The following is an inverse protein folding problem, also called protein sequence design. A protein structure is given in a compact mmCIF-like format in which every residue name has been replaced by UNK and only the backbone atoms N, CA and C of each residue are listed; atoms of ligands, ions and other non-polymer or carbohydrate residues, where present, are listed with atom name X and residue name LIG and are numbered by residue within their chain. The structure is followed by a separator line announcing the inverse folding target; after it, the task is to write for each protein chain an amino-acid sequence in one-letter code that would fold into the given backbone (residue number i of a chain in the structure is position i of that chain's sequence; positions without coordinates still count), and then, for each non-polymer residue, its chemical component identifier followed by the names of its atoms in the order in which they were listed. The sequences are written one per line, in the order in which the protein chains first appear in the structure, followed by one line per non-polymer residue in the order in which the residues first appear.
data_IF_518021621211
#
_entry.id   IF_518021621211
#
_cell.length_a   1.000
_cell.length_b   1.000
_cell.length_c   1.000
_cell.angle_alpha   90.00
_cell.angle_beta   90.00
_cell.angle_gamma   90.00
#
_symmetry.space_group_name_H-M   'P 1'
#
loop_
_entity.id
_entity.type
_entity.pdbx_description
1 polymer ?
#
# COMPACT_ATOMS: atom_id res chain seq x y z
N UNK A 1 65.14 45.31 19.24
CA UNK A 1 65.44 43.45 19.49
C UNK A 1 64.17 43.36 21.09
N UNK A 2 63.80 41.99 20.73
CA UNK A 2 62.82 41.43 21.69
C UNK A 2 61.17 42.07 21.54
N UNK A 3 60.69 40.80 21.58
CA UNK A 3 60.38 39.87 21.60
C UNK A 3 59.13 39.20 21.73
N UNK A 4 58.57 37.92 21.30
CA UNK A 4 57.38 37.49 20.68
C UNK A 4 56.58 37.33 22.01
N UNK A 5 55.09 36.96 21.99
CA UNK A 5 54.28 36.61 22.59
C UNK A 5 52.95 36.31 21.69
N UNK A 6 53.02 34.85 21.52
CA UNK A 6 51.89 34.36 20.64
C UNK A 6 50.90 34.42 21.96
N UNK A 7 49.79 35.14 21.61
CA UNK A 7 48.64 34.27 22.05
C UNK A 7 48.03 33.04 21.38
N UNK A 8 48.18 31.94 21.12
CA UNK A 8 47.61 31.18 20.47
C UNK A 8 46.06 30.92 21.31
N UNK A 9 44.89 31.51 20.33
CA UNK A 9 43.36 31.32 20.72
C UNK A 9 43.18 30.01 20.04
N UNK A 10 43.33 29.22 20.97
CA UNK A 10 42.24 27.77 20.75
C UNK A 10 40.89 28.05 20.24
N UNK A 11 40.51 27.66 18.92
CA UNK A 11 39.31 28.09 18.43
C UNK A 11 38.92 26.53 18.71
N UNK A 12 37.91 26.45 19.59
CA UNK A 12 37.32 25.45 19.80
C UNK A 12 36.10 25.40 18.92
N UNK A 13 36.73 24.23 17.60
CA UNK A 13 35.47 24.03 16.44
C UNK A 13 34.66 22.93 17.07
N UNK A 14 33.31 23.56 17.79
CA UNK A 14 31.94 22.79 18.18
C UNK A 14 31.94 22.10 16.62
N UNK A 15 31.70 21.04 16.26
CA UNK A 15 31.19 20.28 15.14
C UNK A 15 29.52 20.12 15.58
N UNK A 16 28.98 21.04 15.01
CA UNK A 16 27.35 20.87 15.83
C UNK A 16 26.88 19.96 14.74
N UNK A 17 26.62 18.65 14.87
CA UNK A 17 26.14 17.82 14.15
C UNK A 17 24.72 18.05 14.57
N UNK A 18 24.24 18.90 13.68
CA UNK A 18 22.63 18.74 14.00
C UNK A 18 21.63 17.22 14.47
N UNK A 19 21.70 17.38 15.72
CA UNK A 19 20.62 16.15 15.80
C UNK A 19 19.13 16.50 15.04
N UNK A 20 19.28 15.27 13.59
CA UNK A 20 18.02 15.40 12.99
C UNK A 20 17.08 14.79 14.01
N UNK A 21 16.44 15.39 14.64
CA UNK A 21 15.21 15.15 15.60
C UNK A 21 13.87 14.06 14.58
N UNK A 22 14.13 13.41 14.45
CA UNK A 22 13.07 12.69 13.32
C UNK A 22 11.54 13.12 14.26
N UNK A 23 10.79 14.05 13.54
CA UNK A 23 8.87 14.14 13.41
C UNK A 23 8.53 13.23 13.35
N UNK A 24 7.50 13.02 14.11
CA UNK A 24 6.41 11.70 13.73
C UNK A 24 6.14 12.88 12.04
N UNK A 25 5.91 11.85 11.12
CA UNK A 25 5.74 11.82 9.87
C UNK A 25 4.24 12.03 9.94
N UNK A 26 3.64 13.18 9.31
CA UNK A 26 1.68 12.61 9.50
C UNK A 26 2.05 11.84 7.65
N UNK A 27 1.78 10.52 8.60
CA UNK A 27 0.90 9.53 7.46
C UNK A 27 0.20 10.11 6.53
N UNK A 28 -0.08 10.36 5.03
CA UNK A 28 -1.03 10.70 4.22
C UNK A 28 -1.97 9.38 3.90
N UNK A 29 -3.17 9.84 4.18
CA UNK A 29 -4.40 8.94 4.68
C UNK A 29 -4.96 8.48 3.04
N UNK A 30 -4.19 7.50 2.64
CA UNK A 30 -5.06 6.98 1.46
C UNK A 30 -6.34 6.96 1.31
N UNK A 31 -7.05 6.70 -0.27
CA UNK A 31 -8.43 6.64 -0.05
C UNK A 31 -9.06 5.46 0.61
N UNK A 32 -10.17 4.87 0.99
CA UNK A 32 -11.06 3.83 1.92
C UNK A 32 -11.32 3.06 0.41
N UNK A 33 -11.28 1.75 0.93
CA UNK A 33 -11.63 1.06 0.24
C UNK A 33 -12.50 -0.31 0.60
N UNK A 34 -14.00 0.52 0.93
CA UNK A 34 -14.74 -0.40 2.45
C UNK A 34 -15.59 -1.61 1.52
N UNK A 35 -15.46 -1.78 0.40
CA UNK A 35 -15.98 -2.88 -0.03
C UNK A 35 -15.18 -3.28 -1.21
N UNK A 36 -15.50 -4.59 -1.99
CA UNK A 36 -14.83 -5.07 -3.18
C UNK A 36 -14.53 -4.57 -4.50
N UNK A 37 -15.96 -3.84 -4.57
CA UNK A 37 -16.04 -2.95 -5.79
C UNK A 37 -15.16 -1.84 -5.77
N UNK A 38 -15.12 -1.11 -4.84
CA UNK A 38 -14.39 0.03 -4.34
C UNK A 38 -12.98 -0.29 -4.55
N UNK A 39 -12.52 -1.15 -3.69
CA UNK A 39 -11.32 -1.76 -3.49
C UNK A 39 -10.53 -1.94 -5.15
N UNK A 40 -11.47 -2.83 -6.00
CA UNK A 40 -11.12 -2.90 -7.43
C UNK A 40 -10.64 -2.05 -7.88
N UNK A 41 -11.94 -0.71 -7.96
CA UNK A 41 -11.72 0.59 -8.97
C UNK A 41 -10.46 1.09 -7.92
N UNK A 42 -9.93 1.10 -7.09
CA UNK A 42 -9.45 2.32 -6.66
C UNK A 42 -8.05 1.77 -6.43
N UNK A 43 -7.53 -0.39 -6.82
CA UNK A 43 -6.63 -0.77 -7.06
C UNK A 43 -6.45 -0.70 -8.64
N UNK A 44 -7.43 -0.53 -9.66
CA UNK A 44 -7.10 -0.01 -10.79
C UNK A 44 -6.41 1.38 -11.11
N UNK A 45 -7.43 2.37 -10.57
CA UNK A 45 -7.27 3.45 -10.77
C UNK A 45 -6.04 4.32 -10.21
N UNK A 46 -5.30 4.19 -9.16
CA UNK A 46 -4.21 4.11 -8.74
C UNK A 46 -3.03 3.42 -9.09
N UNK A 47 -3.18 2.27 -10.14
CA UNK A 47 -2.14 1.66 -10.35
C UNK A 47 -1.65 2.07 -11.95
N UNK A 48 -3.02 2.99 -12.79
CA UNK A 48 -2.52 3.89 -14.15
C UNK A 48 -1.89 4.85 -13.56
N UNK A 49 -2.26 5.37 -12.62
CA UNK A 49 -1.70 6.68 -11.67
C UNK A 49 -0.51 6.33 -11.62
N UNK A 50 0.15 5.17 -10.74
CA UNK A 50 1.84 4.95 -10.59
C UNK A 50 2.42 5.02 -11.77
N UNK A 51 1.64 3.73 -12.65
CA UNK A 51 2.38 4.02 -13.67
C UNK A 51 2.67 5.35 -14.25
N UNK A 52 1.87 6.23 -14.65
CA UNK A 52 2.00 7.50 -15.19
C UNK A 52 3.50 8.20 -14.44
N UNK A 53 3.45 8.02 -13.10
CA UNK A 53 4.52 8.84 -12.66
C UNK A 53 6.05 7.68 -12.77
N UNK A 54 5.70 6.29 -12.61
CA UNK A 54 6.96 5.53 -12.82
C UNK A 54 7.75 5.74 -14.50
N UNK A 55 6.49 6.36 -15.74
CA UNK A 55 7.74 7.00 -16.81
C UNK A 55 7.94 7.92 -17.03
N UNK A 56 7.87 8.80 -15.83
CA UNK A 56 8.89 10.20 -15.53
C UNK A 56 10.23 9.81 -14.60
N UNK A 57 10.91 10.96 -14.67
CA UNK A 57 11.87 11.24 -13.61
C UNK A 57 11.71 11.26 -11.79
N UNK A 58 12.48 9.84 -11.50
CA UNK A 58 12.09 9.50 -9.97
C UNK A 58 12.90 11.02 -9.04
N UNK A 59 12.09 12.01 -9.49
CA UNK A 59 12.63 13.30 -8.30
C UNK A 59 11.89 13.24 -6.87
N UNK A 60 12.29 13.87 -6.15
CA UNK A 60 11.90 13.72 -4.34
C UNK A 60 10.45 14.06 -4.68
N UNK A 61 10.07 15.02 -5.27
CA UNK A 61 8.42 15.46 -5.65
C UNK A 61 7.82 13.90 -6.30
N UNK A 62 8.05 13.28 -7.17
CA UNK A 62 8.04 12.14 -7.89
C UNK A 62 7.90 11.04 -6.78
N UNK A 63 8.53 10.74 -5.88
CA UNK A 63 8.87 9.88 -5.04
C UNK A 63 8.11 10.06 -3.52
N UNK A 64 7.67 11.30 -3.20
CA UNK A 64 6.60 11.37 -2.56
C UNK A 64 5.29 11.19 -3.32
N UNK A 65 4.63 11.09 -4.50
CA UNK A 65 3.53 11.39 -5.24
C UNK A 65 3.37 9.69 -5.10
N UNK A 66 4.50 8.72 -5.31
CA UNK A 66 4.32 7.47 -5.15
C UNK A 66 3.92 6.91 -3.87
N UNK A 67 4.63 7.74 -2.63
CA UNK A 67 4.04 7.27 -1.50
C UNK A 67 2.65 7.56 -1.31
N UNK A 68 2.05 8.67 -1.84
CA UNK A 68 0.51 8.84 -1.10
C UNK A 68 -0.15 7.64 -1.94
N UNK A 69 0.18 7.17 -3.35
CA UNK A 69 -0.28 6.38 -4.02
C UNK A 69 -0.29 4.92 -3.31
N UNK A 70 0.51 4.78 -2.91
CA UNK A 70 0.91 3.47 -2.31
C UNK A 70 0.22 3.24 -0.81
N UNK A 71 -0.69 4.51 -0.61
CA UNK A 71 -1.46 4.03 1.08
C UNK A 71 -2.80 4.05 0.13
N UNK A 72 -3.29 4.01 -0.68
CA UNK A 72 -4.47 3.91 -1.60
C UNK A 72 -4.68 2.54 -1.98
N UNK A 73 -3.65 2.50 -2.31
CA UNK A 73 -3.28 0.99 -2.98
C UNK A 73 -3.17 -0.15 -1.86
N UNK A 74 -2.34 0.34 -1.18
CA UNK A 74 -2.43 -0.76 0.26
C UNK A 74 -3.28 -0.89 1.15
N UNK A 75 -4.85 -0.09 1.06
CA UNK A 75 -5.58 -0.26 1.26
C UNK A 75 -6.85 -0.94 0.51
N UNK A 76 -6.42 -0.78 -0.98
CA UNK A 76 -7.11 -1.59 -2.27
C UNK A 76 -6.98 -2.94 -1.72
N UNK A 77 -5.24 -3.21 -1.17
CA UNK A 77 -5.06 -4.60 -1.44
C UNK A 77 -5.29 -5.57 -0.30
N UNK A 78 -5.39 -4.81 0.95
CA UNK A 78 -6.00 -5.76 2.00
C UNK A 78 -7.65 -5.73 1.74
N UNK A 79 -8.13 -4.64 1.22
CA UNK A 79 -9.75 -5.33 1.11
C UNK A 79 -9.85 -6.11 0.49
N UNK A 80 -8.98 -6.18 -0.79
CA UNK A 80 -9.21 -7.35 -2.08
C UNK A 80 -8.83 -8.92 -1.50
N UNK A 81 -7.74 -8.75 -0.41
CA UNK A 81 -7.13 -10.05 0.01
C UNK A 81 -8.10 -10.79 1.20
N UNK A 82 -8.70 -9.86 2.07
CA UNK A 82 -9.77 -10.35 2.66
C UNK A 82 -11.20 -10.97 2.25
N UNK A 83 -11.24 -10.52 0.75
CA UNK A 83 -12.05 -11.13 0.08
C UNK A 83 -12.20 -12.37 -0.94
N UNK A 84 -10.86 -12.20 -1.18
CA UNK A 84 -10.52 -12.96 -1.58
C UNK A 84 -10.12 -14.83 -0.69
N UNK A 85 -9.96 -14.21 0.09
CA UNK A 85 -9.91 -15.03 1.42
C UNK A 85 -11.26 -15.87 1.79
N UNK A 86 -12.39 -15.10 1.87
CA UNK A 86 -13.70 -15.58 1.86
C UNK A 86 -13.82 -16.28 0.48
N UNK A 87 -13.94 -15.65 -0.72
CA UNK A 87 -14.48 -16.13 -2.13
C UNK A 87 -13.74 -17.50 -1.89
N UNK A 88 -12.28 -18.06 -1.36
CA UNK A 88 -11.75 -19.41 -1.11
C UNK A 88 -12.37 -20.56 -0.59
N UNK A 89 -13.21 -20.05 0.65
CA UNK A 89 -13.67 -21.02 1.50
C UNK A 89 -14.98 -20.87 1.12
N UNK A 90 -15.61 -20.52 0.07
CA UNK A 90 -16.89 -20.63 -0.43
C UNK A 90 -16.35 -21.27 -1.65
N UNK A 91 -15.93 -21.27 -2.07
CA UNK A 91 -14.98 -22.16 -3.66
C UNK A 91 -14.98 -23.52 -3.13
N UNK A 92 -14.24 -23.96 -1.95
CA UNK A 92 -14.03 -25.19 -0.88
C UNK A 92 -15.57 -25.72 -0.17
N UNK A 93 -16.60 -24.62 -0.25
CA UNK A 93 -17.84 -25.71 0.05
C UNK A 93 -18.59 -26.26 -1.00
N UNK A 94 -18.48 -25.16 -2.32
CA UNK A 94 -18.71 -26.17 -3.55
C UNK A 94 -17.58 -27.36 -3.87
N UNK A 95 -16.87 -27.31 -4.12
CA UNK A 95 -15.25 -28.44 -3.80
C UNK A 95 -15.88 -29.43 -3.71
N UNK A 96 -16.46 -29.39 -1.91
CA UNK A 96 -16.67 -30.35 -1.12
C UNK A 96 -18.26 -31.36 -0.99
N UNK A 97 -19.41 -30.35 -1.58
CA UNK A 97 -20.37 -30.64 -2.07
C UNK A 97 -20.10 -31.47 -3.26
N UNK A 98 -19.72 -31.35 -4.33
CA UNK A 98 -19.62 -31.62 -5.24
C UNK A 98 -19.08 -33.24 -4.97
N UNK A 99 -18.37 -33.55 -4.10
CA UNK A 99 -17.60 -34.79 -4.05
C UNK A 99 -18.60 -35.62 -2.91
N UNK A 100 -19.83 -34.92 -2.44
CA UNK A 100 -20.64 -36.16 -1.54
C UNK A 100 -21.61 -35.62 -2.18
N UNK A 101 -21.96 -35.65 -3.61
CA UNK A 101 -23.05 -35.71 -4.76
C UNK A 101 -24.06 -34.61 -3.91
N UNK A 102 -23.89 -33.58 -3.15
CA UNK A 102 -24.96 -32.66 -2.66
C UNK A 102 -25.43 -31.36 -3.96
N UNK A 103 -26.34 -31.68 -4.58
CA UNK A 103 -26.21 -30.94 -5.54
C UNK A 103 -27.30 -29.78 -5.12
N UNK A 104 -27.30 -29.12 -4.12
CA UNK A 104 -28.32 -27.96 -3.61
C UNK A 104 -26.83 -27.13 -3.47
N UNK A 105 -26.36 -27.75 -2.58
CA UNK A 105 -25.35 -26.70 -1.64
C UNK A 105 -24.34 -26.21 -3.03
N UNK A 106 -23.82 -27.56 -3.65
CA UNK A 106 -23.22 -27.25 -5.15
C UNK A 106 -24.01 -25.98 -6.00
N UNK A 107 -25.49 -25.93 -6.06
CA UNK A 107 -26.22 -24.77 -6.72
C UNK A 107 -25.89 -23.31 -5.78
N UNK A 108 -26.10 -23.59 -4.57
CA UNK A 108 -26.50 -22.18 -3.96
C UNK A 108 -24.84 -21.58 -3.80
N UNK A 109 -23.90 -22.18 -3.14
CA UNK A 109 -22.32 -21.68 -3.09
C UNK A 109 -21.90 -21.32 -4.57
N UNK A 110 -22.25 -22.10 -5.63
CA UNK A 110 -21.95 -21.98 -7.21
C UNK A 110 -22.15 -20.87 -7.42
N UNK A 111 -23.22 -20.68 -7.22
CA UNK A 111 -24.28 -18.81 -7.59
C UNK A 111 -23.11 -17.98 -6.98
N UNK A 112 -23.18 -17.90 -5.58
CA UNK A 112 -22.58 -16.70 -4.64
C UNK A 112 -21.14 -16.67 -5.22
N UNK A 113 -20.50 -17.96 -5.03
CA UNK A 113 -18.68 -17.70 -5.58
C UNK A 113 -18.97 -17.22 -6.83
N UNK A 114 -19.88 -17.63 -7.80
CA UNK A 114 -19.66 -16.40 -9.88
C UNK A 114 -20.18 -15.35 -9.23
N UNK A 115 -21.12 -15.20 -8.06
CA UNK A 115 -21.68 -13.27 -8.54
C UNK A 115 -20.31 -13.02 -7.68
N UNK A 116 -19.43 -13.15 -6.50
CA UNK A 116 -18.40 -12.28 -6.22
C UNK A 116 -17.29 -11.87 -7.17
N UNK A 117 -16.99 -13.56 -8.00
CA UNK A 117 -15.69 -13.95 -8.23
C UNK A 117 -15.53 -12.76 -9.51
N UNK A 118 -17.23 -12.24 -10.39
CA UNK A 118 -17.02 -11.37 -11.15
C UNK A 118 -16.74 -9.90 -10.76
N UNK A 119 -16.89 -9.31 -9.20
CA UNK A 119 -16.17 -8.52 -9.15
C UNK A 119 -15.13 -8.04 -9.25
N UNK A 120 -14.57 -9.37 -8.97
CA UNK A 120 -12.53 -9.08 -9.25
C UNK A 120 -12.40 -9.26 -10.67
N UNK A 121 -12.85 -9.28 -11.50
CA UNK A 121 -12.78 -9.86 -13.14
C UNK A 121 -13.44 -9.45 -13.75
N UNK A 122 -13.16 -7.88 -14.96
CA UNK A 122 -14.33 -7.36 -16.07
C UNK A 122 -13.90 -8.42 -17.55
#
# INVERSE_FOLDING_TARGET
MKTLIQCTTLTAALAFSGLAVATDVEHFEGKDSNTLPEAVANFSEYNDKLEAVLDGELTPEAMNEVHQLTYTLEKAIAKMSEELDNLAVTLEEVHLASESADGDTVSEQGAAYLEKSRQLVK
#
